data_IF_834167216889
#
_entry.id   IF_834167216889
#
_cell.length_a   1.000
_cell.length_b   1.000
_cell.length_c   1.000
_cell.angle_alpha   90.00
_cell.angle_beta   90.00
_cell.angle_gamma   90.00
#
_symmetry.space_group_name_H-M   'P 1'
#
loop_
_entity.id
_entity.type
_entity.pdbx_description
1 polymer ?
#
# COMPACT_ATOMS: atom_id res chain seq x y z
N UNK A 1 21.00 -20.10 -1.11
CA UNK A 1 19.67 -20.28 -0.76
C UNK A 1 19.62 -18.46 -0.90
N UNK A 2 19.19 -17.42 -1.38
CA UNK A 2 19.48 -16.38 -1.14
C UNK A 2 18.06 -15.51 -0.20
N UNK A 3 18.13 -15.05 0.81
CA UNK A 3 17.48 -14.53 1.60
C UNK A 3 16.76 -13.39 1.88
N UNK A 4 15.99 -12.84 0.96
CA UNK A 4 15.41 -11.62 0.63
C UNK A 4 14.06 -10.86 1.87
N UNK A 5 14.43 -9.66 2.16
CA UNK A 5 13.69 -9.10 3.38
C UNK A 5 13.50 -7.90 3.26
N UNK A 6 12.46 -6.94 3.30
CA UNK A 6 12.41 -5.61 4.23
C UNK A 6 12.44 -5.51 4.97
N UNK A 7 12.66 -4.06 5.24
CA UNK A 7 12.52 -3.49 6.37
C UNK A 7 11.81 -3.18 7.24
N UNK A 8 10.57 -2.92 6.54
CA UNK A 8 9.24 -2.46 6.66
C UNK A 8 8.89 -2.67 8.57
N UNK A 9 9.04 -3.30 9.36
CA UNK A 9 8.64 -4.33 10.26
C UNK A 9 10.17 -3.94 11.55
N UNK A 10 11.01 -2.90 10.59
CA UNK A 10 11.82 -2.92 11.66
C UNK A 10 13.08 -4.29 12.34
N UNK A 11 12.61 -5.23 11.78
CA UNK A 11 13.62 -6.67 12.06
C UNK A 11 14.46 -7.19 10.71
N UNK A 12 14.71 -6.47 10.14
CA UNK A 12 15.31 -7.21 8.86
C UNK A 12 16.70 -7.19 8.85
N UNK A 13 17.29 -6.66 9.53
CA UNK A 13 19.17 -6.76 9.99
C UNK A 13 18.98 -8.08 11.29
N UNK A 14 18.74 -8.36 11.65
CA UNK A 14 18.37 -9.48 12.46
C UNK A 14 18.22 -10.11 11.69
N UNK A 15 16.78 -10.91 11.08
CA UNK A 15 16.43 -11.13 10.30
C UNK A 15 17.88 -12.25 9.31
N UNK A 16 18.32 -11.08 9.08
CA UNK A 16 19.62 -11.46 7.99
C UNK A 16 20.51 -12.35 8.97
N UNK A 17 20.97 -11.74 10.20
CA UNK A 17 21.85 -12.22 10.75
C UNK A 17 21.56 -13.93 11.29
N UNK A 18 20.31 -14.03 11.69
CA UNK A 18 19.66 -15.47 11.63
C UNK A 18 19.80 -16.16 10.59
N UNK A 19 19.59 -15.62 9.17
CA UNK A 19 20.02 -16.48 7.93
C UNK A 19 21.13 -16.96 7.58
N UNK A 20 22.27 -16.17 7.80
CA UNK A 20 23.52 -15.86 7.93
C UNK A 20 23.97 -17.49 9.15
N UNK A 21 23.58 -17.20 10.07
CA UNK A 21 23.81 -18.12 10.65
C UNK A 21 23.16 -19.77 10.55
N UNK A 22 21.83 -19.61 9.76
CA UNK A 22 21.63 -20.74 9.23
C UNK A 22 21.87 -21.27 7.52
N UNK A 23 23.10 -20.51 7.26
CA UNK A 23 24.08 -20.85 6.16
C UNK A 23 23.52 -20.59 5.09
N UNK A 24 22.61 -19.21 4.94
CA UNK A 24 22.23 -18.48 3.71
C UNK A 24 23.75 -17.81 2.70
N UNK A 25 23.44 -18.42 1.34
CA UNK A 25 24.74 -17.87 0.88
C UNK A 25 24.46 -16.66 0.26
N UNK A 26 23.56 -16.06 0.56
CA UNK A 26 23.39 -14.38 0.11
C UNK A 26 22.01 -13.54 0.73
N UNK A 27 22.20 -12.08 0.74
CA UNK A 27 21.51 -11.75 1.44
C UNK A 27 21.29 -10.01 0.44
N UNK A 28 19.52 -9.55 0.28
CA UNK A 28 19.57 -8.12 -0.44
C UNK A 28 19.60 -7.42 0.36
N UNK A 29 20.54 -6.29 -0.22
CA UNK A 29 20.64 -4.57 0.82
C UNK A 29 20.79 -4.17 -0.49
N UNK A 30 20.17 -2.42 0.11
CA UNK A 30 19.78 -1.10 -0.39
C UNK A 30 20.36 -0.09 -0.13
N UNK A 31 20.61 0.95 -0.90
CA UNK A 31 21.68 1.88 -0.94
C UNK A 31 20.51 3.31 -0.25
N UNK A 32 20.86 4.01 0.57
CA UNK A 32 20.30 5.46 0.76
C UNK A 32 20.61 6.32 -0.31
N UNK A 33 19.14 6.87 -0.75
CA UNK A 33 18.31 7.04 0.05
C UNK A 33 16.49 6.06 0.00
N UNK A 34 17.25 4.96 -0.46
CA UNK A 34 15.58 4.30 -0.84
C UNK A 34 16.14 3.09 -0.24
N UNK A 35 16.87 2.93 0.69
CA UNK A 35 17.24 1.41 1.95
C UNK A 35 16.67 1.92 3.01
N UNK A 36 16.15 0.90 4.09
CA UNK A 36 15.37 1.12 4.73
C UNK A 36 13.51 0.89 4.60
N UNK A 37 12.68 0.94 5.66
CA UNK A 37 11.32 0.92 5.26
C UNK A 37 10.71 0.01 4.64
N UNK A 38 10.12 0.48 3.39
CA UNK A 38 9.63 -0.34 2.73
C UNK A 38 10.75 -1.21 1.73
N UNK A 39 11.72 -1.19 1.89
CA UNK A 39 13.31 -1.76 1.01
C UNK A 39 13.66 -2.61 1.62
N UNK A 40 15.07 -2.97 1.61
CA UNK A 40 15.96 -3.60 2.02
C UNK A 40 16.95 -2.99 3.38
N UNK A 41 17.25 -3.37 4.41
CA UNK A 41 18.22 -3.11 4.82
C UNK A 41 19.84 -1.88 3.90
N UNK A 42 19.91 -0.97 4.79
CA UNK A 42 21.08 -0.87 4.00
C UNK A 42 22.52 -1.17 3.91
N UNK A 43 22.87 -1.25 2.98
CA UNK A 43 24.61 -1.61 2.96
C UNK A 43 25.45 -1.68 3.57
N UNK A 44 25.52 -0.36 4.16
CA UNK A 44 26.43 0.03 5.75
C UNK A 44 25.95 -0.07 6.78
N UNK A 45 24.72 -0.56 6.90
CA UNK A 45 24.00 -0.79 7.68
C UNK A 45 24.24 -1.95 8.51
N UNK A 46 24.22 -3.17 7.44
CA UNK A 46 24.05 -4.34 7.31
C UNK A 46 25.63 -4.59 7.75
N UNK A 47 26.43 -3.86 7.06
CA UNK A 47 28.34 -4.03 7.19
C UNK A 47 28.69 -3.64 8.43
N UNK A 48 27.96 -2.69 8.90
CA UNK A 48 28.19 -2.57 10.27
C UNK A 48 27.64 -3.48 11.27
N UNK A 49 26.38 -3.85 11.22
CA UNK A 49 25.95 -5.44 12.21
C UNK A 49 27.14 -6.42 12.09
N UNK A 50 27.53 -6.85 10.60
CA UNK A 50 28.13 -7.87 10.87
C UNK A 50 30.00 -7.97 11.22
N UNK A 51 29.82 -6.48 11.62
CA UNK A 51 31.91 -6.74 12.38
C UNK A 51 32.07 -7.41 13.51
N UNK A 52 32.77 -7.88 13.73
CA UNK A 52 33.05 -8.88 14.77
C UNK A 52 32.31 -10.22 14.89
N UNK A 53 31.99 -10.57 13.84
CA UNK A 53 31.64 -11.79 13.36
C UNK A 53 32.29 -12.19 12.21
N UNK A 54 31.90 -13.72 11.76
CA UNK A 54 32.69 -14.44 11.07
C UNK A 54 32.34 -14.17 9.47
N UNK A 55 31.42 -13.41 9.75
CA UNK A 55 30.62 -13.37 7.98
C UNK A 55 31.15 -11.80 7.82
N UNK A 56 31.62 -11.49 5.66
CA UNK A 56 31.77 -10.35 5.75
C UNK A 56 31.35 -10.28 4.04
N UNK A 57 30.44 -9.16 4.18
CA UNK A 57 30.06 -9.11 2.71
C UNK A 57 30.98 -9.01 1.48
N UNK A 58 32.58 -8.82 1.49
CA UNK A 58 33.47 -8.64 0.67
C UNK A 58 33.40 -7.10 -0.07
N UNK A 59 33.04 -6.49 0.31
CA UNK A 59 32.74 -5.02 0.01
C UNK A 59 34.08 -4.00 0.33
N UNK A 60 34.13 -2.94 -0.55
CA UNK A 60 34.83 -1.59 -0.52
C UNK A 60 34.34 -0.60 0.14
N UNK A 61 33.66 -0.20 1.74
CA UNK A 61 32.81 0.31 2.20
C UNK A 61 33.12 1.90 1.72
N UNK A 62 34.19 2.09 1.54
CA UNK A 62 35.14 3.63 0.84
C UNK A 62 34.16 4.11 -0.48
N UNK A 63 34.16 2.97 -1.47
CA UNK A 63 33.49 2.78 -2.24
C UNK A 63 31.92 2.64 -2.31
N UNK A 64 30.93 2.25 -1.78
CA UNK A 64 29.56 2.18 -1.00
C UNK A 64 29.63 3.52 -0.40
N UNK A 65 30.47 4.09 0.18
CA UNK A 65 29.77 5.63 0.18
C UNK A 65 29.83 6.79 -0.23
N UNK A 66 30.99 6.28 -1.68
CA UNK A 66 31.20 7.36 -2.90
C UNK A 66 29.59 7.20 -3.57
N UNK A 67 29.36 5.72 -3.85
CA UNK A 67 28.15 5.30 -4.70
C UNK A 67 26.71 5.57 -4.21
N UNK A 68 27.03 5.80 -2.64
CA UNK A 68 25.40 6.58 -2.13
C UNK A 68 25.31 8.04 -2.46
N UNK A 69 27.06 8.39 -2.04
CA UNK A 69 26.61 9.82 -2.03
C UNK A 69 25.96 10.07 -3.22
N UNK A 70 26.78 9.63 -4.87
CA UNK A 70 26.27 10.28 -6.24
C UNK A 70 24.64 9.70 -6.37
N UNK A 71 23.83 8.32 -5.39
CA UNK A 71 22.72 7.68 -5.45
C UNK A 71 22.06 8.92 -5.14
N UNK A 72 22.13 9.81 -3.44
CA UNK A 72 21.29 10.72 -3.04
C UNK A 72 21.23 11.84 -3.97
N UNK A 73 22.46 12.37 -4.87
CA UNK A 73 22.42 13.67 -5.65
C UNK A 73 21.17 13.17 -6.71
N UNK A 74 21.60 11.96 -7.09
CA UNK A 74 20.16 11.69 -8.70
C UNK A 74 19.66 11.66 -7.94
N UNK A 75 19.03 11.11 -6.64
CA UNK A 75 17.75 10.91 -6.29
C UNK A 75 16.82 12.36 -5.56
N UNK A 76 17.82 13.52 -5.36
CA UNK A 76 17.48 14.87 -4.72
C UNK A 76 16.39 15.37 -5.22
N UNK A 77 16.25 15.01 -6.63
CA UNK A 77 14.16 15.81 -6.95
C UNK A 77 13.40 14.98 -7.05
N UNK A 78 13.83 13.89 -6.80
CA UNK A 78 12.48 12.69 -6.50
C UNK A 78 11.91 12.52 -5.34
N UNK A 79 10.33 12.25 -5.44
CA UNK A 79 9.44 12.55 -4.30
C UNK A 79 9.55 10.87 -3.43
N UNK A 80 10.28 10.90 -2.15
CA UNK A 80 9.83 9.89 -1.96
C UNK A 80 9.01 9.71 -0.64
N UNK A 81 7.75 8.76 -0.47
CA UNK A 81 7.03 8.75 0.45
C UNK A 81 7.56 8.56 1.49
N UNK A 82 6.69 9.52 2.67
CA UNK A 82 7.41 9.52 3.71
C UNK A 82 7.28 8.11 4.40
N UNK A 83 6.09 7.30 4.23
CA UNK A 83 5.57 6.06 4.93
C UNK A 83 6.88 5.03 3.73
N UNK A 84 7.54 5.14 2.58
CA UNK A 84 8.11 4.13 2.72
C UNK A 84 9.59 4.42 2.85
N UNK A 85 9.89 5.11 3.34
CA UNK A 85 11.35 4.91 4.02
C UNK A 85 11.26 5.34 5.84
N UNK A 86 10.21 4.58 6.50
CA UNK A 86 9.71 4.35 7.74
C UNK A 86 9.19 3.02 8.30
N UNK A 87 9.91 2.53 9.55
CA UNK A 87 9.21 1.38 10.39
C UNK A 87 7.66 1.32 10.74
N UNK A 88 6.84 0.47 9.91
CA UNK A 88 5.70 0.27 10.11
C UNK A 88 5.52 -0.99 11.56
N UNK A 89 5.74 -0.98 12.66
CA UNK A 89 5.66 -2.07 13.53
C UNK A 89 4.10 -3.17 13.22
N UNK A 90 3.07 -2.14 12.57
CA UNK A 90 1.76 -2.96 12.52
C UNK A 90 1.40 -3.44 11.35
N UNK A 91 2.30 -3.32 10.13
CA UNK A 91 2.64 -4.45 9.11
C UNK A 91 2.20 -5.85 9.47
N UNK A 92 2.50 -6.63 10.28
CA UNK A 92 2.25 -7.91 10.52
C UNK A 92 0.82 -8.23 10.69
N UNK A 93 0.10 -7.25 10.76
CA UNK A 93 -1.80 -7.43 11.29
C UNK A 93 -1.95 -7.37 10.07
N UNK A 94 -1.82 -6.37 8.96
CA UNK A 94 -2.26 -6.21 7.38
C UNK A 94 -0.94 -6.37 6.33
N UNK A 95 -1.21 -7.21 6.03
CA UNK A 95 0.06 -7.43 5.45
C UNK A 95 0.14 -6.24 3.48
N UNK A 96 0.70 -5.35 3.58
CA UNK A 96 0.93 -4.43 2.60
C UNK A 96 1.65 -4.29 2.11
N UNK A 97 2.82 -5.26 1.31
CA UNK A 97 4.06 -5.19 0.43
C UNK A 97 4.13 -3.51 0.15
N UNK A 98 5.56 -3.28 0.72
CA UNK A 98 5.81 -1.96 0.22
C UNK A 98 5.82 -1.23 -1.17
N UNK A 99 5.24 -1.99 -2.41
CA UNK A 99 5.02 -1.44 -3.32
C UNK A 99 3.53 -1.23 -3.52
N UNK A 100 3.06 -1.92 -2.81
CA UNK A 100 0.94 -2.15 -2.52
C UNK A 100 0.79 -0.71 -1.74
N UNK A 101 2.08 -0.33 -0.73
CA UNK A 101 1.39 0.55 -0.05
C UNK A 101 1.31 1.80 -1.04
N UNK A 102 2.78 2.41 -0.96
CA UNK A 102 2.96 3.57 -1.78
C UNK A 102 1.96 4.11 -3.20
N UNK A 103 1.83 2.74 -3.91
CA UNK A 103 0.74 2.95 -4.87
C UNK A 103 -0.61 3.34 -4.47
N UNK A 104 -0.87 2.59 -3.56
CA UNK A 104 -2.26 3.15 -2.99
C UNK A 104 -2.46 4.27 -1.99
N UNK A 105 -1.66 4.54 -1.07
CA UNK A 105 -1.49 5.87 -0.46
C UNK A 105 -1.45 7.05 -0.99
N UNK A 106 -0.63 6.31 -2.56
CA UNK A 106 -0.75 7.62 -3.27
C UNK A 106 -2.09 8.32 -4.06
N UNK A 107 -2.97 6.90 -4.26
CA UNK A 107 -4.13 6.74 -4.83
C UNK A 107 -4.52 7.99 -3.94
N UNK A 108 -4.54 7.57 -2.70
CA UNK A 108 -5.44 7.89 -1.58
C UNK A 108 -5.63 9.61 -1.20
N UNK A 109 -4.19 9.94 -1.95
CA UNK A 109 -3.74 11.54 -1.69
C UNK A 109 -4.11 12.07 -2.72
N UNK A 110 -4.14 11.69 -3.94
CA UNK A 110 -4.65 11.88 -5.49
C UNK A 110 -6.22 12.07 -5.14
N UNK A 111 -7.21 11.43 -4.58
CA UNK A 111 -8.41 11.67 -4.15
C UNK A 111 -8.62 12.02 -2.88
N UNK A 112 -8.19 12.58 -2.18
CA UNK A 112 -8.16 13.90 -0.65
C UNK A 112 -9.21 12.76 0.28
N UNK A 113 -8.96 11.16 0.36
CA UNK A 113 -9.38 10.58 1.02
C UNK A 113 -7.94 9.38 1.98
N UNK A 114 -6.61 10.17 2.45
CA UNK A 114 -5.91 9.68 3.05
C UNK A 114 -6.12 9.40 4.29
N UNK A 115 -6.86 10.43 5.04
CA UNK A 115 -7.39 10.63 6.66
C UNK A 115 -8.59 9.04 6.25
N UNK A 116 -8.70 8.06 5.53
CA UNK A 116 -9.36 7.24 5.35
C UNK A 116 -8.26 5.81 5.66
N UNK A 117 -7.34 5.64 5.35
CA UNK A 117 -5.73 4.94 5.00
C UNK A 117 -6.37 4.07 6.41
N UNK A 118 -6.66 4.35 8.02
CA UNK A 118 -6.25 3.78 8.79
C UNK A 118 -7.59 2.69 9.11
N UNK A 119 -8.94 2.93 8.54
CA UNK A 119 -9.72 2.21 8.14
C UNK A 119 -9.70 0.95 7.02
N UNK A 120 -8.99 1.36 6.26
CA UNK A 120 -8.79 0.31 5.38
C UNK A 120 -8.01 -0.75 5.64
N UNK A 121 -6.79 -0.64 6.44
CA UNK A 121 -5.85 -1.07 6.92
C UNK A 121 -6.69 -2.35 7.74
N UNK A 122 -7.82 -1.89 8.86
CA UNK A 122 -7.81 -2.50 10.02
C UNK A 122 -9.09 -3.30 8.88
N UNK A 123 -9.71 -3.28 7.87
CA UNK A 123 -10.18 -4.00 7.22
C UNK A 123 -9.91 -5.56 6.25
N UNK A 124 -8.56 -4.69 6.24
CA UNK A 124 -7.59 -5.95 5.32
C UNK A 124 -7.76 -7.05 6.14
N UNK A 125 -7.33 -7.06 7.64
CA UNK A 125 -7.14 -8.54 8.23
C UNK A 125 -8.39 -8.97 7.98
N UNK A 126 -9.48 -8.69 8.11
CA UNK A 126 -10.62 -9.72 7.48
C UNK A 126 -10.75 -10.71 6.56
N UNK A 127 -10.18 -9.51 4.98
CA UNK A 127 -10.39 -9.90 4.08
C UNK A 127 -8.99 -10.76 3.36
N UNK A 128 -8.39 -10.72 4.03
CA UNK A 128 -7.15 -12.19 3.74
C UNK A 128 -7.50 -12.68 4.69
N UNK A 129 -8.17 -12.82 6.00
CA UNK A 129 -8.70 -14.41 6.59
C UNK A 129 -9.58 -15.12 5.32
N UNK A 130 -10.74 -13.86 5.55
CA UNK A 130 -11.66 -14.75 4.92
C UNK A 130 -11.67 -15.10 2.91
N UNK A 131 -10.56 -14.97 2.53
CA UNK A 131 -9.81 -14.73 1.16
C UNK A 131 -9.01 -16.02 1.02
N UNK A 132 -9.17 -16.91 1.93
CA UNK A 132 -8.45 -17.64 2.42
C UNK A 132 -7.02 -17.81 2.32
N UNK A 133 -6.11 -16.72 3.09
CA UNK A 133 -4.93 -16.51 3.23
C UNK A 133 -3.44 -16.50 1.76
N UNK A 134 -4.46 -16.10 0.78
CA UNK A 134 -3.08 -16.01 -0.48
C UNK A 134 -2.16 -14.90 0.00
N UNK A 135 -0.86 -15.27 -0.59
CA UNK A 135 0.24 -14.63 -0.11
C UNK A 135 0.00 -12.97 -0.63
N UNK A 136 0.11 -11.99 0.07
CA UNK A 136 -0.20 -10.96 0.04
C UNK A 136 1.56 -10.19 -0.41
N UNK A 137 1.15 -10.40 -2.14
CA UNK A 137 2.20 -10.02 -3.07
C UNK A 137 1.76 -9.98 -4.64
N UNK A 138 2.44 -8.66 -5.01
CA UNK A 138 1.59 -8.52 -6.54
C UNK A 138 0.79 -9.72 -7.26
N UNK A 139 0.16 -9.64 -7.69
CA UNK A 139 -1.12 -9.13 -7.68
C UNK A 139 -2.40 -9.14 -6.40
N UNK A 140 -2.08 -10.11 -5.63
CA UNK A 140 -2.89 -10.64 -4.85
C UNK A 140 -3.17 -9.15 -3.78
N UNK A 141 -2.10 -8.56 -3.01
CA UNK A 141 -1.74 -7.69 -2.33
C UNK A 141 -2.77 -6.41 -2.71
N UNK A 142 -2.99 -6.44 -4.40
CA UNK A 142 -3.80 -4.89 -4.55
C UNK A 142 -5.54 -5.27 -4.32
N UNK A 143 -5.55 -6.93 -4.74
CA UNK A 143 -7.23 -7.25 -4.70
C UNK A 143 -7.39 -7.11 -3.27
N UNK A 144 -6.22 -7.49 -2.26
CA UNK A 144 -6.86 -7.32 -0.33
C UNK A 144 -7.34 -5.42 -0.19
N UNK A 145 -6.20 -5.16 -0.77
CA UNK A 145 -6.68 -3.91 -0.65
C UNK A 145 -7.94 -2.78 -1.45
N UNK A 146 -8.16 -3.09 -2.69
CA UNK A 146 -9.53 -2.84 -3.64
C UNK A 146 -10.35 -3.34 -2.44
N UNK A 147 -10.45 -4.36 -2.19
CA UNK A 147 -11.74 -5.39 -1.11
C UNK A 147 -11.59 -4.70 0.53
N UNK A 148 -10.66 -4.33 0.78
CA UNK A 148 -10.97 -3.55 1.97
C UNK A 148 -11.23 -1.96 1.84
N UNK A 149 -10.77 -1.84 0.46
CA UNK A 149 -11.31 -0.19 0.44
C UNK A 149 -12.66 -0.23 0.10
N UNK A 150 -13.39 -1.23 -0.80
CA UNK A 150 -14.33 -1.15 -1.02
C UNK A 150 -15.89 -1.97 0.04
N UNK A 151 -14.93 -2.09 1.09
CA UNK A 151 -15.55 -2.39 2.51
C UNK A 151 -15.76 -1.40 3.26
N UNK A 152 -14.65 -0.21 3.32
CA UNK A 152 -14.76 1.12 4.10
C UNK A 152 -15.55 2.14 3.38
N UNK A 153 -15.98 2.19 1.93
CA UNK A 153 -16.56 3.12 1.12
C UNK A 153 -17.72 2.35 0.78
N UNK A 154 -18.50 1.41 0.47
CA UNK A 154 -19.50 1.04 0.19
C UNK A 154 -20.29 0.32 1.42
N UNK A 155 -19.58 0.11 2.73
CA UNK A 155 -19.29 -0.84 4.00
C UNK A 155 -19.66 -2.17 3.44
N UNK A 156 -19.54 -2.92 4.98
CA UNK A 156 -18.86 -4.43 4.78
C UNK A 156 -19.55 -5.02 3.42
N UNK A 157 -18.56 -6.16 2.54
CA UNK A 157 -19.04 -7.32 1.73
C UNK A 157 -20.22 -6.39 0.54
N UNK A 158 -20.60 -4.95 0.19
CA UNK A 158 -21.45 -4.62 -0.15
C UNK A 158 -21.28 -4.82 -1.99
N UNK A 159 -19.87 -4.63 -2.16
CA UNK A 159 -19.57 -4.62 -3.54
C UNK A 159 -17.96 -5.48 -3.47
N UNK A 160 -18.77 -6.37 -4.17
CA UNK A 160 -17.19 -7.40 -4.58
C UNK A 160 -15.99 -6.79 -5.66
N UNK A 161 -15.02 -6.39 -4.53
CA UNK A 161 -13.90 -6.06 -5.72
C UNK A 161 -13.76 -7.09 -7.06
N UNK A 162 -13.63 -6.84 -8.41
CA UNK A 162 -13.60 -7.65 -9.43
C UNK A 162 -12.61 -8.70 -9.29
N UNK A 163 -11.18 -8.22 -9.23
CA UNK A 163 -10.13 -9.26 -9.08
C UNK A 163 -9.89 -9.97 -7.78
N UNK A 164 -10.22 -9.72 -6.72
CA UNK A 164 -10.22 -10.56 -5.34
C UNK A 164 -11.30 -11.29 -5.70
N UNK A 165 -12.65 -11.41 -6.01
CA UNK A 165 -13.78 -12.27 -6.41
C UNK A 165 -13.51 -13.38 -7.62
N UNK A 166 -12.20 -12.61 -8.87
CA UNK A 166 -12.09 -13.67 -9.61
C UNK A 166 -11.13 -14.80 -8.51
N UNK A 167 -10.29 -14.30 -8.30
CA UNK A 167 -8.90 -14.98 -6.77
C UNK A 167 -10.22 -16.20 -6.17
N UNK A 168 -10.86 -15.76 -5.31
CA UNK A 168 -11.29 -16.74 -4.46
C UNK A 168 -12.70 -17.47 -5.24
N UNK A 169 -12.57 -16.93 -6.39
CA UNK A 169 -13.45 -18.44 -8.03
C UNK A 169 -12.68 -18.78 -8.14
N UNK A 170 -11.12 -19.14 -7.86
CA UNK A 170 -10.20 -20.04 -8.40
C UNK A 170 -9.47 -19.47 -10.22
N UNK A 171 -9.50 -18.18 -10.26
CA UNK A 171 -9.17 -17.46 -11.99
C UNK A 171 -7.47 -17.01 -11.65
N UNK A 172 -7.10 -17.32 -10.37
CA UNK A 172 -5.67 -16.71 -10.15
C UNK A 172 -4.79 -18.66 -9.41
N UNK A 173 -5.59 -19.64 -9.56
CA UNK A 173 -5.48 -20.46 -8.93
C UNK A 173 -5.72 -20.71 -7.65
N UNK A 174 -4.95 -21.62 -6.70
CA UNK A 174 -5.68 -22.25 -5.57
C UNK A 174 -5.19 -21.08 -4.46
N UNK A 175 -6.13 -20.75 -3.59
CA UNK A 175 -5.42 -19.99 -2.11
C UNK A 175 -5.30 -21.07 -1.47
N UNK A 176 -3.89 -20.82 -0.75
CA UNK A 176 -3.43 -21.59 1.03
C UNK A 176 -4.59 -22.63 1.58
N UNK A 177 -5.81 -21.52 1.67
CA UNK A 177 -6.89 -22.20 2.48
C UNK A 177 -8.43 -21.99 2.36
N UNK A 178 -8.81 -22.68 1.82
CA UNK A 178 -10.16 -22.37 0.96
C UNK A 178 -10.80 -21.31 1.51
N UNK A 179 -11.16 -19.92 0.56
CA UNK A 179 -11.82 -18.98 0.83
C UNK A 179 -13.26 -19.35 1.70
N UNK A 180 -14.09 -18.52 2.32
CA UNK A 180 -14.98 -18.56 3.03
C UNK A 180 -16.05 -18.51 2.03
N UNK A 181 -17.09 -19.92 2.35
CA UNK A 181 -18.16 -20.10 1.34
C UNK A 181 -19.09 -19.09 0.77
N UNK A 182 -19.78 -18.46 1.78
CA UNK A 182 -20.55 -16.81 1.59
C UNK A 182 -20.03 -16.55 0.15
N UNK A 183 -18.72 -15.44 1.22
CA UNK A 183 -17.90 -15.08 0.05
C UNK A 183 -17.72 -15.26 -1.63
N UNK A 184 -17.65 -16.39 -1.70
CA UNK A 184 -16.85 -17.27 -3.14
C UNK A 184 -18.74 -17.32 -3.62
N UNK A 185 -20.27 -17.51 -3.13
CA UNK A 185 -21.26 -17.39 -3.39
C UNK A 185 -21.70 -15.61 -4.07
N UNK A 186 -21.29 -14.88 -3.22
CA UNK A 186 -21.54 -13.48 -3.33
C UNK A 186 -20.27 -13.09 -4.89
N UNK A 187 -19.41 -13.45 -4.69
CA UNK A 187 -18.74 -13.28 -5.65
C UNK A 187 -19.12 -13.80 -7.53
N UNK A 188 -19.42 -14.55 -7.12
CA UNK A 188 -20.04 -15.67 -8.55
C UNK A 188 -21.10 -14.79 -8.91
N UNK A 189 -22.49 -14.79 -7.98
CA UNK A 189 -23.32 -13.98 -8.70
C UNK A 189 -22.95 -12.55 -8.61
N UNK A 190 -22.21 -11.37 -7.81
CA UNK A 190 -22.15 -10.14 -8.06
C UNK A 190 -21.21 -10.19 -9.67
N UNK A 191 -19.98 -11.34 -10.39
CA UNK A 191 -19.42 -11.04 -11.23
C UNK A 191 -20.02 -12.01 -12.14
N UNK A 192 -21.04 -13.21 -12.02
CA UNK A 192 -21.29 -13.81 -12.77
C UNK A 192 -20.40 -14.36 -13.66
N UNK A 193 -19.71 -15.00 -12.44
CA UNK A 193 -18.30 -16.58 -12.62
C UNK A 193 -18.80 -17.56 -12.45
N UNK A 194 -18.30 -18.45 -12.83
CA UNK A 194 -18.34 -19.98 -11.58
C UNK A 194 -17.37 -19.72 -11.02
N UNK A 195 -17.39 -20.91 -9.41
CA UNK A 195 -16.02 -20.84 -9.64
C UNK A 195 -15.34 -22.01 -10.74
N UNK A 196 -13.80 -22.29 -10.29
CA UNK A 196 -13.26 -23.29 -11.41
C UNK A 196 -11.68 -23.29 -10.63
N UNK A 197 -12.01 -25.14 -10.72
CA UNK A 197 -10.26 -25.33 -10.27
C UNK A 197 -9.47 -26.11 -11.36
N UNK A 198 -9.80 -25.44 -12.98
CA UNK A 198 -8.94 -25.47 -13.51
C UNK A 198 -7.96 -24.58 -13.63
N UNK A 199 -6.37 -25.16 -14.04
CA UNK A 199 -5.15 -24.51 -14.55
C UNK A 199 -5.44 -23.11 -14.75
N UNK A 200 -5.32 -21.89 -14.31
CA UNK A 200 -5.12 -20.45 -15.22
C UNK A 200 -4.64 -20.15 -16.19
N UNK A 201 -3.13 -21.05 -16.65
CA UNK A 201 -2.54 -21.68 -17.69
C UNK A 201 -3.05 -21.67 -18.52
N UNK A 202 -4.19 -23.18 -18.70
CA UNK A 202 -4.54 -23.44 -19.52
C UNK A 202 -5.98 -22.71 -20.32
N UNK A 203 -6.71 -21.71 -19.28
CA UNK A 203 -7.78 -21.20 -19.77
C UNK A 203 -6.92 -19.42 -20.32
N UNK A 204 -5.60 -20.05 -19.60
CA UNK A 204 -4.98 -18.25 -20.97
C UNK A 204 -4.53 -19.00 -21.91
N UNK A 205 -4.60 -19.96 -22.50
CA UNK A 205 -3.93 -20.53 -23.87
C UNK A 205 -5.01 -20.65 -24.76
N UNK A 206 -6.49 -21.00 -23.99
CA UNK A 206 -7.66 -21.16 -24.75
C UNK A 206 -8.22 -19.85 -25.49
N UNK A 207 -7.69 -18.82 -24.22
CA UNK A 207 -8.41 -17.53 -24.49
C UNK A 207 -7.75 -17.22 -25.89
N UNK A 208 -8.31 -16.56 -26.42
CA UNK A 208 -8.24 -15.98 -28.68
C UNK A 208 -7.93 -14.35 -28.18
N UNK A 209 -8.09 -13.64 -27.10
CA UNK A 209 -8.04 -12.24 -26.85
C UNK A 209 -6.29 -12.76 -25.62
N UNK A 210 -6.17 -13.58 -25.79
CA UNK A 210 -4.60 -13.53 -25.30
C UNK A 210 -3.49 -14.61 -26.54
N UNK A 211 -2.48 -13.76 -25.97
CA UNK A 211 -1.18 -14.64 -26.71
C UNK A 211 -0.60 -14.34 -28.10
N UNK A 212 0.48 -14.87 -28.41
CA UNK A 212 1.10 -14.37 -29.76
C UNK A 212 0.29 -13.77 -30.63
N UNK A 213 -0.86 -14.55 -30.95
CA UNK A 213 -1.16 -14.66 -31.97
C UNK A 213 -2.17 -13.30 -32.07
N UNK A 214 -3.10 -12.76 -31.20
CA UNK A 214 -3.80 -11.55 -30.96
C UNK A 214 -2.58 -10.37 -31.02
N UNK A 215 -1.85 -10.45 -29.86
CA UNK A 215 -0.60 -9.52 -30.22
C UNK A 215 0.07 -9.19 -31.08
N UNK A 216 0.03 -10.33 -31.99
CA UNK A 216 0.37 -9.75 -33.94
C UNK A 216 -0.30 -8.82 -34.16
N UNK A 217 -1.88 -9.10 -34.52
CA UNK A 217 -2.95 -8.81 -35.04
C UNK A 217 -2.83 -7.09 -34.57
N UNK A 218 -2.85 -7.18 -33.04
CA UNK A 218 -2.88 -5.98 -32.37
C UNK A 218 -1.71 -4.58 -32.97
N UNK A 219 -0.57 -5.30 -33.01
CA UNK A 219 0.59 -4.42 -33.48
C UNK A 219 0.58 -4.29 -34.75
N UNK A 220 0.09 -5.02 -36.28
CA UNK A 220 -0.26 -4.66 -37.24
C UNK A 220 -1.33 -3.96 -37.69
N UNK A 221 -2.86 -3.95 -36.85
CA UNK A 221 -3.04 -3.37 -36.64
C UNK A 221 -3.10 -1.58 -36.03
N UNK A 222 -2.27 -1.27 -35.39
CA UNK A 222 -1.07 -0.41 -35.31
C UNK A 222 -0.49 0.16 -36.18
N UNK A 223 -0.22 -0.55 -37.14
CA UNK A 223 1.18 -0.22 -37.91
C UNK A 223 2.19 0.11 -37.11
N UNK A 224 2.60 -0.61 -36.05
CA UNK A 224 3.56 -1.45 -35.63
C UNK A 224 4.50 -2.14 -35.84
N UNK A 225 5.74 -1.92 -36.06
CA UNK A 225 6.60 -3.65 -36.44
C UNK A 225 6.60 -4.25 -35.82
N UNK A 226 6.27 -5.54 -36.10
CA UNK A 226 6.13 -7.51 -35.50
C UNK A 226 7.66 -8.21 -35.17
N UNK A 227 8.27 -6.93 -33.93
CA UNK A 227 9.41 -7.65 -33.48
C UNK A 227 9.18 -8.45 -32.01
N UNK A 228 9.88 -9.58 -31.80
CA UNK A 228 10.10 -10.40 -30.08
C UNK A 228 10.00 -9.07 -29.23
N UNK A 229 10.66 -8.13 -29.44
CA UNK A 229 10.37 -6.84 -28.06
C UNK A 229 9.00 -6.40 -28.46
N UNK A 230 8.91 -5.66 -29.60
CA UNK A 230 7.34 -5.06 -29.54
C UNK A 230 5.78 -6.26 -28.93
N UNK A 231 6.48 -7.75 -29.93
CA UNK A 231 5.55 -8.06 -28.93
C UNK A 231 5.24 -8.58 -27.26
N UNK A 232 6.79 -8.53 -26.84
CA UNK A 232 6.79 -8.80 -25.26
C UNK A 232 6.19 -7.36 -25.12
N UNK A 233 6.19 -5.69 -25.40
CA UNK A 233 6.27 -4.82 -24.68
C UNK A 233 4.54 -4.66 -25.04
N UNK A 234 3.42 -5.22 -25.43
CA UNK A 234 2.11 -5.14 -25.76
C UNK A 234 1.52 -6.12 -25.43
N UNK A 235 2.45 -7.49 -24.98
CA UNK A 235 1.70 -8.76 -24.31
C UNK A 235 1.57 -7.99 -23.16
N UNK A 236 2.92 -7.94 -22.57
CA UNK A 236 3.11 -7.10 -20.73
C UNK A 236 2.32 -6.21 -20.31
N UNK A 237 2.20 -4.46 -21.26
CA UNK A 237 1.57 -3.53 -20.90
C UNK A 237 0.59 -3.16 -21.77
N UNK A 238 -0.13 -3.71 -22.80
CA UNK A 238 -1.88 -3.52 -23.52
C UNK A 238 -1.10 -2.70 -23.90
N UNK A 239 -2.39 -1.85 -23.84
CA UNK A 239 -2.43 -0.44 -24.60
C UNK A 239 -1.99 0.73 -24.31
N UNK A 240 -0.84 0.33 -23.21
CA UNK A 240 -0.31 1.37 -22.73
C UNK A 240 1.69 0.75 -23.30
N UNK A 241 1.40 -0.72 -23.48
CA UNK A 241 2.69 -0.52 -24.06
C UNK A 241 2.70 -0.17 -25.80
N UNK A 242 1.56 -0.05 -26.29
CA UNK A 242 1.24 0.53 -27.43
C UNK A 242 1.63 1.96 -27.79
N UNK A 243 1.36 2.53 -26.95
CA UNK A 243 0.97 4.02 -26.38
C UNK A 243 2.73 4.08 -26.52
N UNK A 244 3.23 3.47 -25.66
CA UNK A 244 4.93 3.67 -25.07
C UNK A 244 5.48 3.64 -27.09
N UNK A 245 5.19 2.82 -28.00
CA UNK A 245 5.79 1.90 -28.85
C UNK A 245 5.45 3.10 -29.84
N UNK A 246 4.79 4.13 -29.89
CA UNK A 246 3.92 5.15 -30.27
C UNK A 246 4.40 6.59 -30.30
N UNK A 247 5.17 6.48 -29.06
CA UNK A 247 5.70 7.87 -28.23
C UNK A 247 4.80 8.67 -27.56
N UNK A 248 3.76 7.76 -27.38
CA UNK A 248 2.90 8.49 -26.79
C UNK A 248 2.40 8.26 -25.58
N UNK A 249 3.77 7.54 -24.80
CA UNK A 249 3.32 7.36 -23.06
C UNK A 249 3.83 8.66 -22.34
N UNK A 250 2.82 8.35 -21.16
CA UNK A 250 3.03 9.58 -20.25
C UNK A 250 4.25 9.15 -19.06
N UNK A 251 5.29 10.07 -18.73
CA UNK A 251 5.70 9.70 -17.84
C UNK A 251 5.24 10.27 -16.32
N UNK A 252 4.66 9.48 -15.49
CA UNK A 252 4.08 9.26 -14.26
C UNK A 252 5.44 9.85 -13.11
N UNK A 253 6.72 10.13 -13.04
CA UNK A 253 7.64 10.61 -12.13
C UNK A 253 7.70 11.54 -11.64
N UNK A 254 7.41 11.39 -10.05
CA UNK A 254 6.87 12.44 -9.27
C UNK A 254 8.21 13.14 -8.44
N UNK A 255 8.65 14.77 -8.91
CA UNK A 255 9.68 15.24 -8.29
C UNK A 255 9.38 15.87 -6.82
N UNK A 256 9.78 16.43 -6.27
CA UNK A 256 9.40 17.32 -5.54
C UNK A 256 9.29 18.51 -5.84
N UNK A 257 8.14 19.06 -5.14
CA UNK A 257 7.81 20.61 -5.44
C UNK A 257 8.32 21.45 -4.78
N UNK A 258 9.79 22.11 -5.42
CA UNK A 258 10.32 22.90 -4.64
C UNK A 258 9.28 23.96 -4.39
N UNK A 259 8.44 24.27 -4.24
CA UNK A 259 7.35 25.69 -3.78
C UNK A 259 6.56 25.04 -2.52
N UNK A 260 7.25 24.20 -2.19
CA UNK A 260 6.21 23.37 -0.86
C UNK A 260 7.48 23.57 0.53
N UNK A 261 7.41 24.16 1.38
CA UNK A 261 8.23 23.97 2.28
C UNK A 261 7.94 22.50 2.96
N UNK A 262 8.65 21.57 3.50
CA UNK A 262 8.78 20.53 3.99
C UNK A 262 8.13 20.78 5.17
N UNK A 263 6.42 19.52 5.06
CA UNK A 263 6.14 19.69 6.18
C UNK A 263 6.68 18.88 7.14
N UNK A 264 6.37 19.18 8.48
CA UNK A 264 7.68 18.43 8.99
C UNK A 264 7.00 17.09 9.65
N UNK A 265 7.73 16.42 9.97
CA UNK A 265 7.92 15.05 10.00
C UNK A 265 6.61 14.43 11.16
N UNK A 266 5.94 13.51 11.04
CA UNK A 266 4.84 13.29 11.51
C UNK A 266 5.19 13.21 12.85
N UNK A 267 4.87 13.84 14.23
CA UNK A 267 5.02 13.56 15.19
C UNK A 267 4.89 12.13 16.06
N UNK A 268 5.85 11.84 17.29
CA UNK A 268 5.21 10.01 17.69
C UNK A 268 4.27 10.45 18.10
N UNK A 269 3.91 9.27 17.85
CA UNK A 269 2.59 8.63 18.57
C UNK A 269 3.02 9.20 20.19
N UNK A 270 1.66 9.79 20.68
CA UNK A 270 2.10 9.74 22.45
C UNK A 270 2.11 8.52 22.85
N UNK A 271 3.47 8.42 24.17
CA UNK A 271 2.97 7.44 25.09
C UNK A 271 1.54 7.81 25.77
N UNK A 272 0.79 6.37 26.27
CA UNK A 272 -0.24 6.33 27.08
C UNK A 272 0.47 7.35 28.22
N UNK A 273 -0.39 8.49 28.15
CA UNK A 273 -0.63 9.17 29.16
C UNK A 273 -1.08 9.02 30.16
N UNK A 274 -0.56 8.76 31.46
CA UNK A 274 -1.39 7.81 32.65
C UNK A 274 -2.90 8.90 32.50
N UNK A 275 -4.23 8.10 32.63
CA UNK A 275 -5.33 9.24 33.27
C UNK A 275 -4.62 10.11 33.66
N UNK A 276 -5.44 11.27 33.18
CA UNK A 276 -5.59 12.86 33.41
C UNK A 276 -7.06 13.03 33.27
N UNK A 277 -7.41 13.46 34.88
CA UNK A 277 -9.22 13.41 35.42
C UNK A 277 -10.14 14.13 34.19
N UNK A 278 -11.03 13.86 33.82
CA UNK A 278 -12.18 14.54 32.91
C UNK A 278 -12.71 15.66 33.86
N UNK A 279 -12.25 17.36 33.23
CA UNK A 279 -12.75 18.14 34.29
C UNK A 279 -14.17 18.50 34.30
N UNK A 280 -14.74 18.30 35.59
CA UNK A 280 -16.10 18.27 35.51
C UNK A 280 -16.93 19.51 36.08
N UNK A 281 -16.38 20.82 35.06
CA UNK A 281 -16.75 22.14 35.12
C UNK A 281 -16.55 22.75 34.00
N UNK A 282 -18.29 23.15 33.76
CA UNK A 282 -18.59 24.27 32.27
C UNK A 282 -17.57 25.37 32.59
N UNK A 283 -17.53 26.01 31.42
CA UNK A 283 -16.40 27.45 31.32
C UNK A 283 -17.18 28.62 31.93
N UNK A 284 -16.98 29.67 32.71
CA UNK A 284 -17.74 30.62 33.43
C UNK A 284 -17.75 32.41 32.71
N UNK A 285 -17.31 31.97 31.49
CA UNK A 285 -17.47 33.00 30.30
C UNK A 285 -17.93 32.06 28.63
N UNK A 286 -19.09 33.01 28.29
CA UNK A 286 -19.37 32.44 27.05
C UNK A 286 -18.30 32.18 25.90
N UNK A 287 -18.42 30.95 25.65
CA UNK A 287 -17.79 30.26 24.41
C UNK A 287 -18.68 30.64 23.28
N UNK A 288 -17.85 31.41 21.68
CA UNK A 288 -18.02 31.05 20.54
C UNK A 288 -17.87 29.58 19.79
N UNK A 289 -18.60 28.51 19.37
CA UNK A 289 -18.29 27.79 18.68
C UNK A 289 -18.98 27.75 17.11
N UNK A 290 -18.74 26.77 16.41
CA UNK A 290 -19.32 26.32 14.98
C UNK A 290 -19.64 24.97 15.45
N UNK A 291 -21.03 24.43 15.41
CA UNK A 291 -21.30 23.44 15.49
C UNK A 291 -22.06 23.05 13.93
N UNK A 292 -21.58 22.06 13.42
CA UNK A 292 -22.13 20.79 12.21
C UNK A 292 -22.92 20.20 12.51
N UNK A 293 -24.47 20.10 12.63
CA UNK A 293 -25.47 19.28 12.83
C UNK A 293 -26.42 19.10 11.23
N UNK A 294 -26.52 17.72 10.92
CA UNK A 294 -27.43 16.95 9.63
C UNK A 294 -26.17 17.92 8.28
N UNK A 295 -25.20 18.12 8.42
CA UNK A 295 -24.29 18.88 7.27
C UNK A 295 -24.24 20.29 7.10
N UNK A 296 -25.00 20.92 7.84
CA UNK A 296 -25.52 22.06 8.11
C UNK A 296 -24.50 22.92 9.09
N UNK A 297 -23.77 24.36 8.90
CA UNK A 297 -22.71 24.71 9.90
C UNK A 297 -23.52 25.70 10.50
N UNK A 298 -24.01 25.98 11.85
CA UNK A 298 -24.28 26.46 12.91
C UNK A 298 -23.55 27.29 13.80
N UNK A 299 -23.59 28.62 14.08
CA UNK A 299 -23.04 29.38 15.14
C UNK A 299 -23.80 28.90 16.45
N UNK A 300 -22.81 28.97 17.39
CA UNK A 300 -23.49 28.39 19.13
C UNK A 300 -22.95 29.06 19.73
N UNK A 301 -23.44 29.40 20.58
CA UNK A 301 -22.48 29.97 21.93
C UNK A 301 -23.10 29.21 23.58
N UNK A 302 -22.25 29.33 24.05
CA UNK A 302 -21.94 27.93 25.25
C UNK A 302 -21.93 29.25 26.54
N UNK A 303 -22.57 29.55 26.73
CA UNK A 303 -23.15 30.29 28.67
C UNK A 303 -23.46 29.27 29.68
N UNK A 304 -22.56 28.95 30.52
CA UNK A 304 -22.64 27.78 31.61
C UNK A 304 -23.20 26.97 30.91
N UNK A 305 -24.54 26.27 31.72
CA UNK A 305 -25.07 24.61 31.73
C UNK A 305 -26.41 25.43 30.13
N UNK A 306 -25.92 26.44 29.21
CA UNK A 306 -27.09 26.99 27.97
C UNK A 306 -26.25 27.17 27.22
N UNK A 307 -26.62 26.35 25.62
CA UNK A 307 -26.49 26.59 24.50
C UNK A 307 -27.65 27.33 23.81
N UNK A 308 -27.05 28.54 22.88
CA UNK A 308 -28.08 29.28 22.19
C UNK A 308 -27.05 28.66 20.74
N UNK A 309 -28.39 28.48 20.04
CA UNK A 309 -27.65 27.85 18.45
C UNK A 309 -28.64 28.50 17.54
N UNK A 310 -28.55 29.68 16.67
CA UNK A 310 -29.08 30.32 16.23
C UNK A 310 -30.45 30.96 16.21
N UNK A 311 -30.06 31.21 17.85
CA UNK A 311 -31.00 32.46 18.29
C UNK A 311 -32.18 31.47 19.24
N UNK A 312 -31.78 30.18 19.25
CA UNK A 312 -32.21 29.14 20.29
C UNK A 312 -31.65 28.48 21.44
N UNK A 313 -32.08 28.60 22.39
CA UNK A 313 -31.99 28.18 23.62
C UNK A 313 -32.01 27.10 23.73
N UNK A 314 -30.63 26.11 24.47
CA UNK A 314 -31.04 24.96 24.92
C UNK A 314 -30.40 24.61 26.33
N UNK A 315 -31.41 23.84 26.83
CA UNK A 315 -30.35 23.59 28.44
C UNK A 315 -29.62 22.18 28.39
N UNK A 316 -28.37 22.08 28.91
CA UNK A 316 -27.94 21.15 28.61
C UNK A 316 -27.21 20.81 30.25
N UNK A 317 -27.58 19.31 30.42
CA UNK A 317 -27.40 18.81 31.68
C UNK A 317 -25.70 17.89 31.07
N UNK A 318 -24.89 17.80 32.40
CA UNK A 318 -23.63 16.74 31.96
C UNK A 318 -24.38 15.16 32.85
N UNK A 319 -24.36 15.05 31.73
CA UNK A 319 -24.56 13.09 31.90
C UNK A 319 -23.90 11.74 31.70
#
# INVERSE_FOLDING_TARGET
IQFHTHETAGIAVSAYQAALDAGVDAIDLSLAPVSGGTCQPDVLSMWHALRDTEYDLDIDVDKVREAEAIFKECMADYFLPPEAVAVEPMIPWSPMPGGALTANTQMLRDNSIMDRYPEMIAAMGEVVTRGGFGTSVTPVSQFYFQQAFNNVIFGPWAKIAPDYGRMILGYFGRTPMPPDPKLVRMASEQLQMEPTTRPPLEMNDEDPEKGLARTRQRLAAQDLEVTDENIFIVAACGDKGVAFLKGEGEFGVRKIDTEVAPTAAPTPIPEPAASAAVAETLPDTPVHLTVTIDGKTHDAVVDGGQVQIDGRVFTVGVG
#
